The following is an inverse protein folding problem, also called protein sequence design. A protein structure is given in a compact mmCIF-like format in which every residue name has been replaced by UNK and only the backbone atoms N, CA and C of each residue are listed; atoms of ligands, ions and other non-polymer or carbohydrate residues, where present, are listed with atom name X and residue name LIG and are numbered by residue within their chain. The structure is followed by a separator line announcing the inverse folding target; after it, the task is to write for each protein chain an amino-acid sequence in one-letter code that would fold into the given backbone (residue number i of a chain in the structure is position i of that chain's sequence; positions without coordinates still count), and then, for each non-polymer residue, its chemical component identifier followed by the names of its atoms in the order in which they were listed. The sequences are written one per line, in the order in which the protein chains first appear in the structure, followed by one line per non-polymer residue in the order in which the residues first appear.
data_IF_685173015967
#
_entry.id   IF_685173015967
#
_cell.length_a   1.000
_cell.length_b   1.000
_cell.length_c   1.000
_cell.angle_alpha   90.00
_cell.angle_beta   90.00
_cell.angle_gamma   90.00
#
_symmetry.space_group_name_H-M   'P 1'
#
loop_
_entity.id
_entity.type
_entity.pdbx_description
1 polymer ?
#
# COMPACT_ATOMS: atom_id res chain seq x y z
N UNK A 1 -33.52 -44.77 67.63
CA UNK A 1 -33.23 -43.27 67.14
C UNK A 1 -31.70 -42.73 66.47
N UNK A 2 -30.64 -43.46 66.07
CA UNK A 2 -29.42 -43.66 65.74
C UNK A 2 -28.94 -43.62 64.41
N UNK A 3 -30.13 -44.01 63.71
CA UNK A 3 -29.89 -44.64 61.98
C UNK A 3 -30.43 -43.27 61.35
N UNK A 4 -31.45 -42.85 61.72
CA UNK A 4 -31.88 -41.45 61.09
C UNK A 4 -31.03 -39.90 61.09
N UNK A 5 -30.59 -39.82 62.31
CA UNK A 5 -29.67 -38.78 62.29
C UNK A 5 -28.33 -38.95 61.41
N UNK A 6 -27.72 -39.86 61.76
CA UNK A 6 -26.29 -40.04 60.61
C UNK A 6 -26.97 -40.30 59.35
N UNK A 7 -28.30 -40.44 58.62
CA UNK A 7 -28.29 -40.50 56.83
C UNK A 7 -28.49 -39.14 57.02
N UNK A 8 -29.05 -38.49 57.53
CA UNK A 8 -29.45 -37.22 57.75
C UNK A 8 -28.08 -36.18 57.20
N UNK A 9 -26.83 -36.26 58.16
CA UNK A 9 -26.26 -35.44 58.47
C UNK A 9 -24.50 -35.95 57.68
N UNK A 10 -25.13 -37.04 57.03
CA UNK A 10 -24.75 -37.11 55.37
C UNK A 10 -25.16 -37.15 54.14
N UNK A 11 -26.25 -36.98 54.22
CA UNK A 11 -27.23 -35.65 53.05
C UNK A 11 -26.51 -34.71 53.27
N UNK A 12 -26.69 -34.30 54.31
CA UNK A 12 -26.29 -32.46 54.37
C UNK A 12 -24.78 -32.33 53.97
N UNK A 13 -23.87 -33.18 53.84
CA UNK A 13 -22.64 -33.31 53.92
C UNK A 13 -22.49 -33.12 52.40
N UNK A 14 -23.50 -34.72 52.23
CA UNK A 14 -23.22 -34.48 50.13
C UNK A 14 -23.25 -33.20 49.41
N UNK A 15 -24.40 -32.90 50.06
CA UNK A 15 -25.44 -31.74 49.52
C UNK A 15 -24.27 -30.21 50.14
N UNK A 16 -23.38 -29.88 51.07
CA UNK A 16 -22.13 -28.75 50.76
C UNK A 16 -21.15 -29.18 50.24
N UNK A 17 -20.66 -30.36 49.93
CA UNK A 17 -19.66 -30.55 48.92
C UNK A 17 -20.06 -30.52 47.11
N UNK A 18 -21.31 -30.76 47.68
CA UNK A 18 -22.47 -30.88 46.04
C UNK A 18 -22.17 -29.17 45.33
N UNK A 19 -22.55 -28.24 46.59
CA UNK A 19 -23.13 -27.05 45.97
C UNK A 19 -21.96 -26.46 46.37
N UNK A 20 -20.27 -26.79 46.83
CA UNK A 20 -19.14 -25.91 46.78
C UNK A 20 -18.69 -26.29 45.96
N UNK A 21 -18.58 -27.47 45.05
CA UNK A 21 -17.81 -27.82 44.21
C UNK A 21 -18.62 -27.26 42.89
N UNK A 22 -20.14 -27.09 43.21
CA UNK A 22 -20.61 -26.52 41.60
C UNK A 22 -20.87 -25.43 42.00
N UNK A 23 -20.44 -24.72 42.99
CA UNK A 23 -20.10 -23.00 43.33
C UNK A 23 -18.67 -22.64 42.56
N UNK A 24 -17.49 -23.75 42.84
CA UNK A 24 -16.27 -23.40 42.06
C UNK A 24 -16.07 -23.88 41.02
N UNK A 25 -16.95 -24.63 40.36
CA UNK A 25 -16.63 -25.15 38.99
C UNK A 25 -17.63 -23.99 38.29
N UNK A 26 -18.24 -23.32 38.49
CA UNK A 26 -19.32 -22.00 38.05
C UNK A 26 -18.20 -20.79 38.39
N UNK A 27 -17.75 -20.62 39.04
CA UNK A 27 -16.96 -19.62 39.43
C UNK A 27 -15.23 -20.08 38.81
N UNK A 28 -14.66 -20.87 38.67
CA UNK A 28 -13.45 -20.98 37.55
C UNK A 28 -13.85 -20.73 36.36
N UNK A 29 -15.24 -21.50 35.96
CA UNK A 29 -15.68 -21.49 34.07
C UNK A 29 -16.15 -19.90 34.27
N UNK A 30 -16.62 -18.89 34.87
CA UNK A 30 -17.04 -17.56 34.84
C UNK A 30 -15.58 -16.45 34.92
N UNK A 31 -14.57 -17.08 35.29
CA UNK A 31 -13.43 -16.29 35.34
C UNK A 31 -12.73 -16.79 34.22
N UNK A 32 -12.56 -17.25 33.88
CA UNK A 32 -11.63 -18.23 32.67
C UNK A 32 -12.75 -17.73 30.99
N UNK A 33 -13.83 -17.56 31.26
CA UNK A 33 -14.55 -17.23 30.45
C UNK A 33 -14.07 -15.02 30.29
N UNK A 34 -14.10 -14.76 31.52
CA UNK A 34 -13.53 -13.23 31.20
C UNK A 34 -12.06 -13.04 30.95
N UNK A 35 -11.55 -14.18 31.07
CA UNK A 35 -9.94 -13.72 31.02
C UNK A 35 -9.88 -13.87 29.85
N UNK A 36 -10.70 -14.92 29.21
CA UNK A 36 -10.45 -15.16 27.53
C UNK A 36 -10.83 -14.05 26.68
N UNK A 37 -12.35 -12.95 27.41
CA UNK A 37 -12.59 -12.05 26.72
C UNK A 37 -11.96 -10.80 26.72
N UNK A 38 -11.33 -11.07 27.66
CA UNK A 38 -10.47 -9.27 28.31
C UNK A 38 -9.23 -9.65 27.26
N UNK A 39 -8.49 -10.82 26.92
CA UNK A 39 -7.29 -11.05 26.01
C UNK A 39 -7.84 -11.10 24.41
N UNK A 40 -8.83 -11.11 24.17
CA UNK A 40 -9.54 -11.07 23.05
C UNK A 40 -9.65 -9.45 22.64
N UNK A 41 -10.11 -8.86 23.69
CA UNK A 41 -10.32 -7.29 23.34
C UNK A 41 -8.38 -6.33 23.34
N UNK A 42 -7.49 -7.25 24.29
CA UNK A 42 -6.92 -6.74 23.88
C UNK A 42 -5.77 -7.06 22.75
N UNK A 43 -6.39 -8.18 22.53
CA UNK A 43 -5.60 -8.98 20.95
C UNK A 43 -6.10 -7.48 19.97
N UNK A 44 -7.34 -7.42 19.80
CA UNK A 44 -7.98 -6.81 19.07
C UNK A 44 -7.56 -5.02 18.47
N UNK A 45 -7.38 -4.81 19.85
CA UNK A 45 -7.15 -3.20 20.22
C UNK A 45 -5.37 -3.11 19.72
N UNK A 46 -4.71 -3.75 20.37
CA UNK A 46 -3.31 -3.65 20.42
C UNK A 46 -2.54 -4.19 19.19
N UNK A 47 -3.07 -5.52 18.02
CA UNK A 47 -2.55 -5.53 16.86
C UNK A 47 -3.32 -5.64 15.77
N UNK A 48 -4.85 -5.71 16.31
CA UNK A 48 -5.41 -6.27 14.77
C UNK A 48 -6.05 -4.65 14.32
N UNK A 49 -6.07 -3.99 15.61
CA UNK A 49 -7.12 -2.44 14.54
C UNK A 49 -5.98 -1.74 14.24
N UNK A 50 -4.62 -1.82 15.21
CA UNK A 50 -3.26 -1.02 14.52
C UNK A 50 -2.84 -1.10 13.19
N UNK A 51 -2.73 -2.52 12.83
CA UNK A 51 -2.90 -3.02 11.41
C UNK A 51 -4.02 -2.58 10.21
N UNK A 52 -5.00 -2.93 10.73
CA UNK A 52 -6.34 -2.24 10.01
C UNK A 52 -5.99 -0.70 9.54
N UNK A 53 -5.25 0.40 10.72
CA UNK A 53 -5.57 2.08 10.97
C UNK A 53 -3.66 2.16 9.51
N UNK A 54 -2.97 0.86 9.64
CA UNK A 54 -1.91 1.61 8.90
C UNK A 54 -2.25 0.96 7.58
N UNK A 55 -2.90 -0.17 7.86
CA UNK A 55 -3.26 -0.50 5.96
C UNK A 55 -4.32 0.16 5.46
N UNK A 56 -4.93 1.28 5.94
CA UNK A 56 -5.70 2.37 5.37
C UNK A 56 -5.13 3.33 4.76
N UNK A 57 -3.85 4.25 5.91
CA UNK A 57 -3.36 4.92 5.23
C UNK A 57 -2.02 4.36 4.15
N UNK A 58 -1.76 3.18 4.29
CA UNK A 58 -0.51 2.79 3.64
C UNK A 58 -1.45 2.45 1.96
N UNK A 59 -2.90 2.07 1.88
CA UNK A 59 -3.54 2.24 0.34
C UNK A 59 -3.77 3.18 0.13
N UNK A 60 -4.15 4.16 1.10
CA UNK A 60 -4.43 5.34 0.55
C UNK A 60 -3.48 6.17 -0.29
N UNK A 61 -2.40 6.16 0.80
CA UNK A 61 -0.59 6.45 0.08
C UNK A 61 -0.86 6.08 -1.25
N UNK A 62 -0.20 4.70 -1.59
CA UNK A 62 -0.28 3.65 -2.70
C UNK A 62 -0.89 3.87 -3.55
N UNK A 63 -2.57 4.04 -3.56
CA UNK A 63 -3.47 4.63 -4.57
C UNK A 63 -3.46 6.17 -4.78
N UNK A 64 -2.55 6.93 -4.11
CA UNK A 64 -2.62 8.55 -4.52
C UNK A 64 -1.36 8.76 -5.44
N UNK A 65 -0.17 7.36 -5.26
CA UNK A 65 1.29 7.42 -5.52
C UNK A 65 0.91 7.09 -7.48
N UNK A 66 -0.09 5.96 -7.73
CA UNK A 66 -0.18 5.63 -8.94
C UNK A 66 -1.06 6.58 -9.87
N UNK A 67 -2.13 7.16 -9.05
CA UNK A 67 -2.96 8.30 -9.85
C UNK A 67 -1.73 9.60 -10.05
N UNK A 68 -0.67 9.67 -9.08
CA UNK A 68 0.00 11.25 -9.16
C UNK A 68 1.01 10.75 -10.40
N UNK A 69 1.54 9.52 -10.72
CA UNK A 69 2.18 8.98 -11.83
C UNK A 69 1.49 9.31 -13.48
N UNK A 70 0.49 9.05 -13.38
CA UNK A 70 -0.45 9.99 -14.38
C UNK A 70 -0.83 11.12 -14.56
N UNK A 71 -1.22 11.90 -13.46
CA UNK A 71 -0.97 13.29 -13.55
C UNK A 71 0.55 14.10 -14.36
N UNK A 72 1.56 13.36 -13.56
CA UNK A 72 3.14 13.73 -14.05
C UNK A 72 3.09 13.59 -15.19
N UNK A 73 2.52 12.36 -15.82
CA UNK A 73 2.22 12.13 -17.43
C UNK A 73 1.78 13.13 -17.91
N UNK A 74 0.64 13.46 -17.57
CA UNK A 74 -0.38 14.51 -18.32
C UNK A 74 0.31 15.83 -18.48
N UNK A 75 1.46 16.20 -17.36
CA UNK A 75 1.91 17.43 -16.65
C UNK A 75 3.42 17.59 -18.23
N UNK A 76 3.87 16.58 -18.00
CA UNK A 76 4.53 16.67 -19.08
C UNK A 76 4.39 17.04 -20.18
N UNK A 77 3.46 16.08 -20.86
CA UNK A 77 2.87 16.01 -22.21
C UNK A 77 2.04 17.96 -22.35
N UNK A 78 1.26 18.15 -21.34
CA UNK A 78 1.59 19.74 -21.44
C UNK A 78 2.40 20.68 -21.69
N UNK A 79 3.28 20.30 -20.72
CA UNK A 79 4.42 21.21 -20.91
C UNK A 79 4.92 21.16 -22.32
N UNK A 80 5.32 20.15 -22.68
CA UNK A 80 5.89 19.77 -24.33
C UNK A 80 5.14 20.40 -25.33
N UNK A 81 3.90 20.37 -25.27
CA UNK A 81 3.19 20.64 -26.43
C UNK A 81 3.16 22.60 -25.97
N UNK A 82 3.24 22.81 -24.91
CA UNK A 82 3.00 24.31 -24.86
C UNK A 82 4.61 24.85 -25.95
N UNK A 83 5.74 23.97 -25.25
CA UNK A 83 6.57 24.49 -25.54
C UNK A 83 6.95 24.46 -27.17
N UNK A 84 6.21 23.63 -27.83
CA UNK A 84 5.74 23.17 -29.37
C UNK A 84 5.15 24.43 -30.29
N UNK A 85 3.92 25.44 -29.08
CA UNK A 85 3.17 26.08 -29.40
C UNK A 85 4.26 27.79 -29.47
N UNK A 86 4.99 27.80 -28.23
CA UNK A 86 5.72 28.70 -28.51
C UNK A 86 6.70 28.93 -29.45
N UNK A 87 7.39 27.53 -29.79
CA UNK A 87 8.19 27.81 -30.84
C UNK A 87 7.61 28.19 -32.13
N UNK A 88 6.30 27.61 -32.64
CA UNK A 88 5.46 27.44 -33.59
C UNK A 88 4.76 28.95 -33.93
N UNK A 89 4.33 29.85 -32.91
CA UNK A 89 3.12 30.74 -33.11
C UNK A 89 4.53 32.02 -33.03
N UNK A 90 4.00 32.85 -34.31
CA UNK A 90 4.92 34.08 -34.10
C UNK A 90 4.54 35.23 -32.18
N UNK A 91 5.45 35.83 -32.12
CA UNK A 91 5.70 36.16 -30.66
C UNK A 91 4.68 37.72 -30.36
N UNK A 92 3.74 38.01 -31.85
CA UNK A 92 2.44 39.00 -31.85
C UNK A 92 1.85 38.28 -32.04
N UNK A 93 1.25 37.53 -31.90
CA UNK A 93 0.14 36.22 -31.56
C UNK A 93 -0.07 35.47 -30.10
N UNK A 94 1.31 35.81 -29.39
CA UNK A 94 1.42 35.44 -27.69
C UNK A 94 1.23 36.90 -27.37
N UNK A 95 -0.30 36.54 -26.16
CA UNK A 95 -0.10 37.51 -25.18
C UNK A 95 0.48 38.47 -24.37
N UNK A 96 0.23 39.20 -24.21
CA UNK A 96 1.09 40.40 -23.45
C UNK A 96 1.68 39.67 -21.86
N UNK A 97 1.33 38.33 -21.28
CA UNK A 97 1.63 38.35 -20.24
C UNK A 97 1.95 36.58 -20.51
N UNK A 98 1.96 36.27 -21.70
CA UNK A 98 2.44 34.77 -22.52
C UNK A 98 3.03 33.97 -21.18
N UNK A 99 4.00 34.45 -20.58
CA UNK A 99 5.39 34.13 -20.22
C UNK A 99 4.54 33.15 -18.59
N UNK A 100 3.54 33.77 -18.48
CA UNK A 100 3.20 33.44 -16.82
C UNK A 100 2.74 31.70 -17.16
N UNK A 101 1.84 31.14 -18.35
CA UNK A 101 1.78 29.50 -18.55
C UNK A 101 2.55 28.98 -18.70
N UNK A 102 3.72 29.13 -19.24
CA UNK A 102 4.68 27.84 -19.31
C UNK A 102 5.54 27.85 -18.07
N UNK A 103 5.85 29.42 -17.34
CA UNK A 103 6.20 29.22 -15.65
C UNK A 103 5.68 28.37 -14.78
N UNK A 104 4.28 28.69 -14.95
CA UNK A 104 2.73 27.59 -13.94
C UNK A 104 2.93 26.44 -14.45
N UNK A 105 3.30 26.03 -15.51
CA UNK A 105 3.17 24.40 -15.68
C UNK A 105 4.33 24.05 -15.56
N UNK A 106 6.02 24.80 -15.24
CA UNK A 106 6.83 24.24 -15.19
C UNK A 106 6.70 23.88 -13.77
N UNK A 107 6.53 24.58 -12.96
CA UNK A 107 6.02 24.92 -11.38
C UNK A 107 5.05 23.53 -10.82
N UNK A 108 3.85 23.65 -11.35
CA UNK A 108 3.36 22.39 -11.32
C UNK A 108 3.90 21.08 -11.61
N UNK A 109 4.54 20.83 -12.28
CA UNK A 109 5.23 19.61 -12.97
C UNK A 109 6.29 19.40 -11.89
N UNK A 110 7.05 20.12 -11.59
CA UNK A 110 8.07 20.30 -10.63
C UNK A 110 7.37 19.45 -8.98
N UNK A 111 6.48 20.39 -8.38
CA UNK A 111 5.23 20.29 -7.30
C UNK A 111 5.25 18.76 -7.55
N UNK A 112 4.22 18.18 -9.00
CA UNK A 112 3.89 16.82 -8.68
C UNK A 112 5.21 16.02 -8.90
N UNK A 113 5.96 16.19 -9.53
CA UNK A 113 7.19 15.27 -9.44
C UNK A 113 7.74 15.17 -7.77
N UNK A 114 8.08 16.64 -7.39
CA UNK A 114 8.45 16.20 -6.06
C UNK A 114 7.36 15.69 -5.03
N UNK A 115 6.15 15.64 -5.54
CA UNK A 115 4.95 14.50 -4.44
C UNK A 115 4.99 12.92 -4.58
N UNK A 116 5.24 12.90 -6.21
CA UNK A 116 5.60 11.46 -6.49
C UNK A 116 6.78 10.78 -5.65
N UNK A 117 7.94 11.66 -5.27
CA UNK A 117 9.17 10.99 -5.02
C UNK A 117 8.95 11.12 -3.54
N UNK A 118 8.47 12.20 -2.84
CA UNK A 118 7.95 11.71 -1.15
C UNK A 118 6.94 10.61 -1.10
N UNK A 119 5.57 10.81 -1.99
CA UNK A 119 4.90 9.18 -1.99
C UNK A 119 5.65 8.22 -2.37
N UNK A 120 7.06 7.88 -2.93
CA UNK A 120 6.94 6.38 -3.21
C UNK A 120 8.00 6.17 -1.42
N UNK A 121 9.09 7.27 -1.17
CA UNK A 121 9.35 7.33 -0.18
C UNK A 121 8.45 6.26 1.16
N UNK A 122 6.99 6.94 1.14
CA UNK A 122 6.12 6.93 2.54
C UNK A 122 5.69 5.49 1.87
N UNK A 123 5.29 5.01 0.95
CA UNK A 123 4.90 3.83 0.41
C UNK A 123 5.30 2.72 0.32
N UNK A 124 6.62 2.44 0.31
CA UNK A 124 7.79 2.04 0.47
C UNK A 124 8.05 1.82 2.24
N UNK A 125 7.88 2.84 2.97
CA UNK A 125 8.05 2.77 4.27
C UNK A 125 7.19 1.98 4.88
N UNK A 126 5.58 2.59 4.40
CA UNK A 126 4.46 1.79 5.06
C UNK A 126 4.28 0.46 4.89
N UNK A 127 4.36 -0.02 3.66
CA UNK A 127 4.29 -2.16 2.94
C UNK A 127 5.35 -2.59 4.19
N UNK A 128 6.69 -2.15 4.66
CA UNK A 128 7.86 -2.39 5.61
C UNK A 128 6.75 -2.94 6.59
N UNK A 129 6.35 -1.07 7.23
CA UNK A 129 5.90 -1.20 8.67
C UNK A 129 4.90 -1.80 8.67
N UNK A 130 4.34 -2.46 7.62
CA UNK A 130 2.44 -3.24 7.43
C UNK A 130 3.02 -4.60 7.69
N UNK A 131 3.74 -4.99 6.65
CA UNK A 131 4.46 -6.34 6.58
C UNK A 131 4.78 -6.80 8.18
N UNK A 132 5.79 -6.00 8.85
CA UNK A 132 5.93 -6.63 10.15
C UNK A 132 4.38 -6.62 10.83
N UNK A 133 3.68 -5.99 10.88
CA UNK A 133 2.00 -5.69 11.51
C UNK A 133 1.53 -7.35 11.24
N UNK A 134 1.54 -7.82 10.08
CA UNK A 134 0.92 -9.13 9.62
C UNK A 134 1.91 -9.91 10.35
N UNK A 135 3.04 -9.78 10.22
CA UNK A 135 3.88 -10.81 10.94
C UNK A 135 4.29 -11.27 12.10
N UNK A 136 3.79 -10.01 13.18
CA UNK A 136 3.39 -9.81 14.63
C UNK A 136 2.19 -10.45 14.55
N UNK A 137 0.95 -10.46 14.05
CA UNK A 137 -0.26 -11.18 14.18
C UNK A 137 -0.26 -12.57 13.75
N UNK A 138 0.38 -13.06 12.63
CA UNK A 138 0.57 -14.13 12.39
C UNK A 138 1.26 -15.19 14.04
N UNK A 139 2.16 -14.15 14.51
CA UNK A 139 2.72 -14.78 15.07
C UNK A 139 2.10 -14.82 16.86
N UNK A 140 1.28 -13.68 16.82
CA UNK A 140 0.41 -14.03 18.27
C UNK A 140 -1.02 -14.93 17.79
N UNK A 141 -1.35 -15.17 16.58
CA UNK A 141 -2.85 -16.19 16.35
C UNK A 141 -1.91 -17.21 16.33
N UNK A 142 -0.96 -17.77 16.18
CA UNK A 142 -0.46 -19.17 15.69
C UNK A 142 -0.72 -19.48 14.20
N UNK A 143 -0.81 -18.28 13.14
CA UNK A 143 -0.51 -19.02 11.71
C UNK A 143 0.54 -18.31 10.92
N UNK A 144 1.41 -18.27 11.63
CA UNK A 144 2.72 -17.53 10.63
C UNK A 144 3.08 -18.84 9.60
N UNK A 145 3.14 -19.95 9.69
CA UNK A 145 3.23 -21.09 8.53
C UNK A 145 2.59 -20.42 7.23
N UNK A 146 1.21 -20.30 7.47
CA UNK A 146 0.22 -19.94 6.66
C UNK A 146 0.94 -18.48 5.83
N UNK A 147 0.81 -17.53 7.17
CA UNK A 147 1.69 -16.07 6.56
C UNK A 147 2.71 -16.49 5.46
N UNK A 148 3.87 -17.12 6.16
CA UNK A 148 5.12 -17.34 5.52
C UNK A 148 4.73 -18.03 3.83
N UNK A 149 3.96 -19.05 3.89
CA UNK A 149 3.67 -19.19 2.39
C UNK A 149 2.43 -18.24 1.56
N UNK A 150 1.86 -17.36 2.36
CA UNK A 150 1.25 -16.36 1.61
C UNK A 150 2.48 -14.94 1.27
N UNK A 151 3.18 -14.80 2.00
CA UNK A 151 4.05 -13.95 2.11
C UNK A 151 5.18 -14.06 0.86
N UNK A 152 5.77 -15.50 0.60
CA UNK A 152 6.74 -16.01 -0.43
C UNK A 152 5.89 -15.70 -1.37
N UNK A 153 4.39 -15.95 -1.49
CA UNK A 153 3.67 -15.99 -2.99
C UNK A 153 4.00 -14.77 -3.30
N UNK A 154 3.10 -13.83 -2.29
CA UNK A 154 3.09 -12.30 -2.70
C UNK A 154 4.55 -11.58 -3.44
N UNK A 155 5.78 -11.89 -2.89
CA UNK A 155 6.64 -11.28 -2.83
C UNK A 155 7.20 -12.40 -4.61
N UNK A 156 7.29 -13.22 -4.91
CA UNK A 156 7.59 -13.86 -6.12
C UNK A 156 6.81 -12.72 -7.57
N UNK A 157 5.35 -12.72 -6.84
CA UNK A 157 3.96 -11.95 -7.92
C UNK A 157 4.96 -10.52 -7.84
N UNK A 158 5.67 -9.78 -7.03
CA UNK A 158 5.74 -8.23 -6.51
C UNK A 158 7.31 -8.30 -7.67
N UNK A 159 8.05 -9.48 -7.63
CA UNK A 159 9.20 -9.50 -7.75
C UNK A 159 8.89 -9.37 -9.51
N UNK A 160 7.95 -10.23 -10.42
CA UNK A 160 7.87 -10.47 -11.44
C UNK A 160 7.16 -9.37 -12.10
N UNK A 161 6.30 -8.65 -11.33
CA UNK A 161 6.00 -7.33 -11.65
C UNK A 161 6.85 -6.31 -11.94
N UNK A 162 7.65 -6.16 -10.85
CA UNK A 162 9.36 -5.08 -10.89
C UNK A 162 9.38 -5.38 -12.13
N UNK A 163 10.25 -7.03 -12.46
CA UNK A 163 11.44 -7.22 -13.40
C UNK A 163 10.19 -7.08 -14.40
N UNK A 164 9.10 -7.01 -15.02
CA UNK A 164 7.90 -6.99 -16.45
C UNK A 164 8.01 -4.90 -16.36
N UNK A 165 8.12 -4.61 -15.10
CA UNK A 165 7.85 -2.99 -15.00
C UNK A 165 9.55 -2.25 -15.86
N UNK A 166 10.52 -3.09 -15.04
CA UNK A 166 12.08 -2.50 -15.60
C UNK A 166 12.20 -3.32 -17.03
N UNK A 167 11.63 -3.63 -17.52
CA UNK A 167 11.95 -4.50 -18.90
C UNK A 167 11.32 -3.24 -20.15
N UNK A 168 10.19 -2.95 -19.43
CA UNK A 168 9.11 -1.53 -20.22
C UNK A 168 9.86 -0.62 -20.13
N UNK A 169 10.40 0.03 -19.26
CA UNK A 169 10.96 0.93 -18.87
C UNK A 169 11.88 1.23 -20.32
N UNK A 170 12.98 0.00 -19.86
CA UNK A 170 14.23 -0.22 -20.72
C UNK A 170 13.97 -0.22 -22.03
N UNK A 171 12.99 -0.95 -22.50
CA UNK A 171 12.11 -0.67 -23.93
C UNK A 171 11.32 0.64 -24.62
N UNK A 172 11.24 1.29 -23.59
CA UNK A 172 10.44 2.84 -23.68
C UNK A 172 12.27 3.64 -23.94
N UNK A 173 13.34 3.41 -23.45
CA UNK A 173 14.56 4.01 -23.55
C UNK A 173 15.38 3.66 -24.63
N UNK A 174 14.48 2.63 -25.44
CA UNK A 174 15.78 1.52 -26.13
C UNK A 174 16.35 2.18 -27.33
N UNK A 175 15.95 3.82 -27.99
CA UNK A 175 16.12 3.99 -28.70
C UNK A 175 17.37 5.76 -28.45
N UNK A 176 17.43 5.64 -27.26
CA UNK A 176 17.94 7.04 -26.64
C UNK A 176 19.27 6.42 -26.30
N UNK A 177 20.35 7.42 -27.07
CA UNK A 177 21.36 7.53 -26.55
C UNK A 177 21.63 8.56 -25.56
N UNK A 178 21.83 7.95 -24.06
CA UNK A 178 22.10 9.20 -22.91
C UNK A 178 23.23 10.02 -23.35
N UNK A 179 24.67 9.99 -24.28
CA UNK A 179 25.50 10.58 -24.52
C UNK A 179 24.83 11.59 -25.94
N UNK A 180 23.81 11.10 -26.27
CA UNK A 180 23.28 12.35 -27.39
C UNK A 180 22.38 13.04 -26.72
N UNK A 181 21.92 13.24 -24.94
CA UNK A 181 21.08 14.05 -25.01
C UNK A 181 22.03 15.66 -24.39
N UNK A 182 23.56 15.75 -23.79
CA UNK A 182 24.29 16.74 -23.78
C UNK A 182 24.54 17.52 -25.34
N UNK A 183 24.76 16.95 -26.53
CA UNK A 183 24.81 17.85 -27.69
C UNK A 183 23.17 17.98 -28.13
N UNK A 184 22.18 17.37 -28.38
CA UNK A 184 20.67 17.83 -28.30
C UNK A 184 20.87 18.99 -27.50
N UNK A 185 20.89 19.39 -26.14
CA UNK A 185 20.99 20.29 -25.27
C UNK A 185 21.28 21.77 -25.47
N UNK A 186 23.08 21.21 -25.99
CA UNK A 186 23.65 22.41 -26.78
C UNK A 186 23.34 22.86 -28.26
N UNK A 187 22.48 21.83 -28.85
CA UNK A 187 22.23 22.45 -30.31
C UNK A 187 20.97 22.92 -30.17
N UNK A 188 19.97 22.60 -28.74
CA UNK A 188 19.21 23.63 -28.83
C UNK A 188 19.26 24.88 -28.18
N UNK A 189 20.03 25.20 -27.36
CA UNK A 189 20.62 26.57 -27.10
C UNK A 189 21.26 27.27 -28.05
N UNK A 190 22.14 26.70 -29.02
CA UNK A 190 22.32 27.06 -30.42
C UNK A 190 21.64 27.20 -31.19
N UNK A 191 20.29 26.93 -31.64
CA UNK A 191 19.46 27.46 -32.21
C UNK A 191 18.56 28.36 -32.54
N UNK A 192 18.85 29.02 -33.28
CA UNK A 192 18.28 30.43 -33.83
C UNK A 192 16.66 29.98 -34.18
N UNK A 193 15.92 30.34 -33.21
CA UNK A 193 14.24 30.50 -33.56
C UNK A 193 13.71 30.80 -34.55
N UNK A 194 14.48 31.82 -35.24
CA UNK A 194 13.49 33.03 -36.52
C UNK A 194 13.70 32.02 -38.18
N UNK A 195 13.80 30.90 -37.87
CA UNK A 195 14.10 30.32 -39.35
C UNK A 195 12.91 28.99 -39.15
N UNK A 196 12.34 28.61 -40.21
CA UNK A 196 10.99 27.77 -40.25
C UNK A 196 11.83 26.33 -40.05
N UNK A 197 13.05 26.16 -40.83
CA UNK A 197 13.66 24.86 -40.04
C UNK A 197 14.44 24.11 -39.56
N UNK A 198 14.58 25.36 -38.46
CA UNK A 198 14.80 25.49 -36.89
C UNK A 198 13.76 24.77 -36.01
N UNK A 199 12.81 25.93 -36.47
CA UNK A 199 11.39 25.46 -35.64
C UNK A 199 10.71 23.94 -35.62
N UNK A 200 10.74 23.43 -36.79
CA UNK A 200 10.22 21.88 -37.35
C UNK A 200 11.10 21.05 -36.65
N UNK A 201 12.66 21.12 -36.93
CA UNK A 201 13.61 20.66 -36.37
C UNK A 201 13.27 20.41 -34.54
N UNK A 202 13.28 21.79 -34.09
CA UNK A 202 13.13 21.67 -32.66
C UNK A 202 11.66 21.02 -31.85
N UNK A 203 10.18 20.93 -32.92
CA UNK A 203 9.38 20.32 -32.29
C UNK A 203 8.91 18.57 -32.44
N UNK A 204 9.87 18.32 -33.94
CA UNK A 204 10.32 16.94 -34.08
C UNK A 204 11.08 16.71 -32.45
N UNK A 205 11.97 16.95 -32.15
CA UNK A 205 12.49 16.39 -31.27
C UNK A 205 12.32 16.57 -29.86
N UNK A 206 11.02 17.56 -29.36
CA UNK A 206 11.00 17.97 -28.18
C UNK A 206 9.78 16.74 -28.45
N UNK A 207 8.86 16.44 -29.67
CA UNK A 207 7.56 15.35 -29.40
C UNK A 207 8.67 14.10 -29.12
N UNK A 208 9.95 13.98 -29.79
CA UNK A 208 10.89 12.35 -29.49
C UNK A 208 10.69 12.54 -27.33
N UNK A 209 11.29 13.70 -27.00
CA UNK A 209 11.67 13.24 -25.76
C UNK A 209 10.26 13.28 -24.83
N UNK A 210 9.25 14.30 -25.22
CA UNK A 210 7.84 14.04 -24.85
C UNK A 210 7.07 12.63 -24.45
N UNK A 211 6.97 12.00 -25.64
CA UNK A 211 6.34 10.93 -25.88
C UNK A 211 7.62 9.75 -24.91
N UNK A 212 8.68 10.01 -24.66
CA UNK A 212 10.17 9.12 -24.02
C UNK A 212 9.00 9.25 -22.27
N UNK A 213 9.49 10.58 -22.08
CA UNK A 213 8.79 10.95 -20.75
C UNK A 213 7.62 10.81 -20.31
N UNK A 214 6.50 10.90 -20.93
CA UNK A 214 5.18 10.52 -20.70
C UNK A 214 4.81 9.24 -20.52
N UNK A 215 5.78 8.57 -21.67
CA UNK A 215 5.15 7.05 -21.69
C UNK A 215 5.96 6.31 -20.20
N UNK A 216 7.06 6.89 -19.56
CA UNK A 216 7.64 6.50 -18.76
C UNK A 216 6.76 6.38 -17.63
N UNK A 217 6.26 7.62 -17.37
CA UNK A 217 5.45 8.16 -16.05
C UNK A 217 4.06 7.10 -16.33
N UNK A 218 3.99 7.31 -17.37
CA UNK A 218 2.12 5.73 -17.77
C UNK A 218 2.82 4.70 -17.23
N UNK A 219 3.99 4.12 -17.17
CA UNK A 219 4.40 2.68 -17.57
C UNK A 219 4.43 2.56 -15.77
N UNK A 220 4.96 3.75 -15.09
CA UNK A 220 5.34 3.58 -13.83
C UNK A 220 3.70 3.60 -12.83
N UNK A 221 2.98 4.26 -13.70
CA UNK A 221 1.32 4.24 -13.02
C UNK A 221 0.77 2.99 -13.07
N UNK A 222 0.67 2.37 -14.69
CA UNK A 222 0.34 0.91 -14.59
C UNK A 222 0.63 -0.56 -13.59
N UNK A 223 1.95 -0.22 -13.44
CA UNK A 223 2.57 -1.27 -12.80
C UNK A 223 2.32 -0.97 -11.29
N UNK A 224 2.52 0.77 -10.78
CA UNK A 224 2.31 0.44 -9.74
C UNK A 224 0.73 0.64 -8.86
N UNK A 225 -0.63 0.63 -9.77
CA UNK A 225 -1.78 0.06 -9.89
C UNK A 225 -1.89 -1.58 -9.81
N UNK A 226 -0.77 -1.91 -10.32
CA UNK A 226 -0.89 -3.58 -10.45
C UNK A 226 0.23 -4.21 -8.95
N UNK A 227 1.24 -3.14 -8.45
CA UNK A 227 1.61 -3.90 -6.93
C UNK A 227 0.36 -3.53 -6.07
N UNK A 228 -0.12 -1.81 -6.06
CA UNK A 228 -1.37 -1.87 -5.40
C UNK A 228 -2.53 -2.88 -5.28
N UNK A 229 -3.07 -3.53 -6.27
CA UNK A 229 -4.00 -4.70 -6.35
C UNK A 229 -3.35 -6.05 -5.69
N UNK A 230 -2.43 -6.15 -5.84
CA UNK A 230 -1.47 -6.81 -5.04
C UNK A 230 -1.24 -7.05 -4.14
N UNK A 231 -1.17 -6.01 -3.43
CA UNK A 231 -0.91 -5.67 -2.29
C UNK A 231 -2.62 -5.87 -1.39
N UNK A 232 -3.19 -5.34 -1.78
CA UNK A 232 -4.46 -5.46 -1.10
C UNK A 232 -5.24 -7.08 -1.23
N UNK A 233 -4.60 -7.78 -1.92
CA UNK A 233 -5.33 -8.98 -2.12
C UNK A 233 -4.53 -9.52 -1.18
N UNK A 234 -3.23 -9.20 -0.86
CA UNK A 234 -2.49 -9.78 0.36
C UNK A 234 -3.46 -9.84 1.29
N UNK A 235 -3.51 -8.18 2.09
CA UNK A 235 -4.19 -8.03 2.90
C UNK A 235 -5.53 -8.68 3.02
N UNK A 236 -6.24 -8.57 2.46
CA UNK A 236 -7.85 -9.78 2.25
C UNK A 236 -7.59 -10.63 2.39
N UNK A 237 -6.71 -11.63 2.06
CA UNK A 237 -6.42 -12.56 2.87
C UNK A 237 -5.87 -12.72 4.08
N UNK A 238 -4.91 -11.99 4.43
CA UNK A 238 -4.39 -12.01 5.73
C UNK A 238 -5.50 -11.62 6.61
N UNK A 239 -5.94 -10.49 6.63
CA UNK A 239 -7.40 -10.31 7.23
C UNK A 239 -8.34 -11.57 7.71
N UNK A 240 -9.03 -12.29 6.39
CA UNK A 240 -9.86 -13.20 6.87
C UNK A 240 -8.80 -13.74 7.39
N UNK A 241 -7.95 -14.87 6.98
CA UNK A 241 -6.95 -15.65 8.22
C UNK A 241 -6.82 -15.39 9.57
N UNK A 242 -6.70 -13.98 9.59
CA UNK A 242 -6.27 -13.57 11.36
C UNK A 242 -8.02 -13.33 11.97
N UNK A 243 -9.13 -12.36 11.36
CA UNK A 243 -10.36 -13.02 11.73
C UNK A 243 -10.47 -14.38 12.05
N UNK A 244 -10.49 -15.39 11.44
CA UNK A 244 -10.83 -16.89 11.92
C UNK A 244 -10.24 -17.37 12.76
N UNK A 245 -9.10 -16.62 12.94
CA UNK A 245 -7.89 -17.31 14.12
C UNK A 245 -7.95 -16.91 15.66
N UNK A 246 -8.33 -15.54 15.26
CA UNK A 246 -8.95 -14.88 16.36
C UNK A 246 -10.12 -15.18 16.95
N UNK A 247 -11.07 -16.05 15.85
CA UNK A 247 -12.62 -15.68 16.53
C UNK A 247 -12.58 -17.76 17.11
N UNK A 248 -11.76 -18.44 16.27
CA UNK A 248 -10.81 -19.86 16.73
C UNK A 248 -10.66 -19.70 18.15
N UNK A 249 -9.43 -18.91 18.51
CA UNK A 249 -8.80 -19.12 19.90
C UNK A 249 -10.13 -18.35 20.81
N UNK A 250 -10.63 -17.74 20.73
CA UNK A 250 -11.43 -17.09 21.66
C UNK A 250 -13.63 -17.47 21.21
N UNK A 251 -13.61 -18.57 20.55
CA UNK A 251 -14.43 -19.33 20.82
C UNK A 251 -14.92 -20.15 21.82
N UNK A 252 -13.85 -20.91 21.97
CA UNK A 252 -13.69 -22.02 23.08
C UNK A 252 -13.43 -22.06 24.36
N UNK A 253 -15.13 -21.85 25.35
CA UNK A 253 -14.68 -21.53 26.23
C UNK A 253 -14.42 -22.72 27.09
N UNK A 254 -14.26 -22.57 28.94
CA UNK A 254 -13.60 -23.50 29.71
C UNK A 254 -13.66 -25.47 29.03
N UNK A 255 -15.11 -25.59 28.38
CA UNK A 255 -15.68 -26.80 27.90
C UNK A 255 -14.57 -27.71 27.02
N UNK A 256 -13.76 -26.58 25.88
CA UNK A 256 -12.78 -26.29 25.49
C UNK A 256 -11.49 -26.88 25.48
N UNK A 257 -10.96 -27.05 26.93
CA UNK A 257 -10.08 -26.35 27.41
C UNK A 257 -9.64 -27.68 28.46
N UNK A 258 -11.14 -28.36 29.03
CA UNK A 258 -10.96 -29.48 29.73
C UNK A 258 -11.10 -30.58 29.14
N UNK A 259 -11.91 -30.28 27.40
CA UNK A 259 -12.40 -31.49 26.62
C UNK A 259 -11.77 -30.99 25.19
#
# INVERSE_FOLDING_TARGET
MSNETQSFLSQLLISIISISLGSFLFAGILESYKKDQDLQEEFIKDYFRPMMKLQSSCSSSHNELFLKYGELSASYQLMYNEIVHMAMSPDSELGQHYEVLPMSLIKTNEELKKRVEDLEMTVKKCNIDLFLKYEELALVTGSYPEFKRLAKKHTNTINSIYSERQKKAKENAKNIDPDQLIPLMRKYIAMDPHTNVNKSMLASEIDNISKLTTQHNLIMAEYEELIFKEDNDLFITLHDLYAIKISEKYSGGFISWIF
#
